data_IF_218003474053
#
_entry.id   IF_218003474053
#
_cell.length_a   1.000
_cell.length_b   1.000
_cell.length_c   1.000
_cell.angle_alpha   90.00
_cell.angle_beta   90.00
_cell.angle_gamma   90.00
#
_symmetry.space_group_name_H-M   'P 1'
#
loop_
_entity.id
_entity.type
_entity.pdbx_description
1 polymer ?
#
# COMPACT_ATOMS: atom_id res chain seq x y z
N UNK A 1 21.77 -18.77 -5.11
CA UNK A 1 21.54 -17.76 -5.61
C UNK A 1 20.59 -16.64 -4.81
N UNK A 2 21.38 -15.86 -3.80
CA UNK A 2 20.52 -15.06 -2.92
C UNK A 2 20.37 -14.02 -3.93
N UNK A 3 18.57 -13.62 -4.31
CA UNK A 3 18.30 -13.21 -4.97
C UNK A 3 18.21 -11.27 -4.16
N UNK A 4 18.50 -10.67 -5.00
CA UNK A 4 18.51 -8.91 -4.18
C UNK A 4 17.20 -9.10 -3.77
N UNK A 5 17.40 -7.82 -2.31
CA UNK A 5 16.32 -7.53 -1.74
C UNK A 5 15.62 -6.31 -2.71
N UNK A 6 14.70 -6.65 -3.97
CA UNK A 6 14.26 -6.15 -4.98
C UNK A 6 12.94 -5.61 -4.35
N UNK A 7 12.30 -6.42 -3.37
CA UNK A 7 10.83 -5.68 -3.37
C UNK A 7 10.26 -5.06 -2.72
N UNK A 8 11.06 -4.39 -1.97
CA UNK A 8 11.17 -3.87 -0.64
C UNK A 8 10.34 -2.39 -0.83
N UNK A 9 10.96 -1.68 -1.84
CA UNK A 9 10.22 -0.61 -2.34
C UNK A 9 8.77 -0.64 -3.03
N UNK A 10 8.58 -2.00 -3.53
CA UNK A 10 7.06 -2.13 -4.15
C UNK A 10 5.56 -1.94 -3.76
N UNK A 11 6.22 -2.47 -2.24
CA UNK A 11 5.02 -2.94 -0.94
C UNK A 11 4.42 -2.36 -0.27
N UNK A 12 5.16 -0.71 -0.16
CA UNK A 12 4.89 0.69 0.61
C UNK A 12 3.17 0.80 0.42
N UNK A 13 2.83 0.47 1.08
CA UNK A 13 1.32 0.64 1.47
C UNK A 13 0.84 1.56 2.05
N UNK A 14 -0.57 2.38 1.48
CA UNK A 14 -1.33 3.44 1.63
C UNK A 14 -1.62 3.82 3.10
N UNK A 15 -0.88 4.63 3.68
CA UNK A 15 -1.28 4.60 5.18
C UNK A 15 -2.82 5.66 5.34
N UNK A 16 -3.77 4.85 5.27
CA UNK A 16 -4.53 5.65 5.29
C UNK A 16 -5.18 5.11 7.12
N UNK A 17 -5.49 6.61 7.73
CA UNK A 17 -6.15 6.23 9.35
C UNK A 17 -6.83 7.82 9.58
N UNK A 18 -7.40 7.63 10.25
CA UNK A 18 -8.74 8.31 10.74
C UNK A 18 -9.17 8.78 11.66
N UNK A 19 -9.59 10.11 11.29
CA UNK A 19 -10.44 10.81 12.68
C UNK A 19 -12.03 10.97 12.92
N UNK A 20 -12.63 10.81 13.86
CA UNK A 20 -13.94 11.25 13.97
C UNK A 20 -14.10 12.47 15.00
N UNK A 21 -15.08 13.76 14.73
CA UNK A 21 -15.01 14.51 15.81
C UNK A 21 -16.90 14.42 16.06
N UNK A 22 -17.73 14.19 17.13
CA UNK A 22 -19.18 14.33 17.16
C UNK A 22 -19.25 15.58 17.12
N UNK A 23 -20.13 16.31 16.09
CA UNK A 23 -20.84 17.21 16.00
C UNK A 23 -22.15 17.16 16.18
N UNK A 24 -22.32 17.45 18.12
CA UNK A 24 -23.61 16.87 18.07
C UNK A 24 -24.48 18.00 17.31
N UNK A 25 -24.92 17.98 16.51
CA UNK A 25 -26.17 18.23 16.03
C UNK A 25 -27.32 17.99 16.16
N UNK A 26 -27.87 18.31 17.68
CA UNK A 26 -29.24 18.14 18.14
C UNK A 26 -30.47 18.83 17.08
N UNK A 27 -30.77 18.10 15.86
CA UNK A 27 -32.03 17.96 15.39
C UNK A 27 -33.14 17.55 15.92
N UNK A 28 -33.79 18.13 16.52
CA UNK A 28 -35.50 17.39 17.02
C UNK A 28 -36.37 16.90 15.62
N UNK A 29 -36.41 15.47 16.00
CA UNK A 29 -37.65 14.73 14.92
C UNK A 29 -38.60 14.92 14.63
N UNK A 30 -38.89 15.52 13.11
CA UNK A 30 -40.29 15.86 12.80
C UNK A 30 -40.81 14.71 12.53
N UNK A 31 -42.25 14.38 13.09
CA UNK A 31 -43.24 12.97 12.83
C UNK A 31 -43.17 12.74 11.66
N UNK A 32 -42.68 11.89 10.87
CA UNK A 32 -43.27 11.52 9.98
C UNK A 32 -42.23 10.05 8.91
N UNK A 33 -42.51 9.09 9.52
CA UNK A 33 -41.53 7.86 9.50
C UNK A 33 -41.84 6.74 8.11
N UNK A 34 -40.59 6.97 7.73
CA UNK A 34 -40.14 5.92 6.91
C UNK A 34 -38.59 5.91 7.38
N UNK A 35 -38.20 4.33 7.39
CA UNK A 35 -36.72 3.92 7.86
C UNK A 35 -36.07 4.36 6.51
N UNK A 36 -34.96 5.22 6.25
CA UNK A 36 -34.22 5.24 5.25
C UNK A 36 -33.71 4.16 4.56
N UNK A 37 -33.91 3.63 3.32
CA UNK A 37 -33.80 2.23 2.82
C UNK A 37 -32.71 1.64 3.37
N UNK A 38 -32.45 0.59 3.88
CA UNK A 38 -31.27 -0.10 4.20
C UNK A 38 -30.16 -0.31 3.00
N UNK A 39 -29.50 0.49 3.17
CA UNK A 39 -28.34 0.67 1.56
C UNK A 39 -27.55 -1.33 1.90
N UNK A 40 -27.42 -1.95 0.63
CA UNK A 40 -27.22 -3.59 0.65
C UNK A 40 -25.34 -2.76 1.19
N UNK A 41 -25.04 -4.22 1.83
CA UNK A 41 -23.47 -3.49 2.36
C UNK A 41 -22.61 -3.67 1.34
N UNK A 42 -22.80 -4.25 0.55
CA UNK A 42 -21.43 -4.46 -0.50
C UNK A 42 -21.72 -3.20 -1.56
N UNK A 43 -23.03 -2.62 -1.59
CA UNK A 43 -23.10 -0.91 -2.30
C UNK A 43 -21.94 0.19 -1.27
N UNK A 44 -22.30 -0.05 0.19
CA UNK A 44 -21.61 0.82 1.35
C UNK A 44 -20.33 0.23 1.19
N UNK A 45 -19.62 -0.73 0.98
CA UNK A 45 -18.16 -1.09 0.54
C UNK A 45 -17.59 -0.61 -0.82
N UNK A 46 -18.45 -0.42 -2.04
CA UNK A 46 -17.84 0.04 -3.25
C UNK A 46 -17.96 1.64 -3.21
N UNK A 47 -18.68 2.36 -2.30
CA UNK A 47 -18.98 3.48 -2.38
C UNK A 47 -17.83 4.13 -1.41
N UNK A 48 -17.06 3.44 -0.11
CA UNK A 48 -16.13 3.34 1.03
C UNK A 48 -14.37 3.42 -0.70
N UNK A 49 -14.80 2.12 -1.03
CA UNK A 49 -14.03 2.45 -1.93
C UNK A 49 -13.29 3.76 -3.00
N UNK A 50 -14.38 3.89 -3.05
CA UNK A 50 -14.60 4.84 -3.97
C UNK A 50 -14.00 6.51 -3.42
N UNK A 51 -14.79 6.47 -2.37
CA UNK A 51 -14.67 7.43 -1.39
C UNK A 51 -13.01 7.67 -1.00
N UNK A 52 -12.33 6.31 -1.15
CA UNK A 52 -11.00 5.97 -0.28
C UNK A 52 -9.95 6.41 -1.36
N UNK A 53 -10.24 6.79 -3.20
CA UNK A 53 -9.68 7.36 -4.20
C UNK A 53 -9.00 5.31 -4.75
N UNK A 54 -8.99 4.57 -4.25
CA UNK A 54 -8.31 3.59 -4.86
C UNK A 54 -8.17 3.51 -6.25
N UNK A 55 -8.86 4.01 -7.03
CA UNK A 55 -8.61 3.92 -8.24
C UNK A 55 -7.30 4.63 -8.55
N UNK A 56 -7.14 5.97 -7.79
CA UNK A 56 -5.81 6.88 -7.86
C UNK A 56 -4.85 6.19 -7.85
N UNK A 57 -4.82 5.64 -6.25
CA UNK A 57 -3.89 5.26 -5.79
C UNK A 57 -3.45 3.52 -6.50
N UNK A 58 -4.22 3.17 -7.21
CA UNK A 58 -4.12 2.16 -8.03
C UNK A 58 -2.86 2.34 -9.48
N UNK A 59 -3.36 3.20 -10.05
CA UNK A 59 -2.94 4.36 -10.71
C UNK A 59 -1.70 4.75 -10.42
N UNK A 60 -0.95 5.44 -9.36
CA UNK A 60 0.31 5.38 -9.26
C UNK A 60 1.17 3.93 -9.12
N UNK A 61 0.39 2.83 -8.34
CA UNK A 61 1.05 1.82 -7.91
C UNK A 61 0.84 1.29 -9.04
N UNK A 62 0.39 1.08 -10.24
CA UNK A 62 0.89 0.69 -11.92
C UNK A 62 1.86 1.74 -12.37
N UNK A 63 2.17 3.16 -12.18
CA UNK A 63 3.54 3.77 -12.51
C UNK A 63 4.69 3.32 -11.97
N UNK A 64 4.57 3.12 -10.67
CA UNK A 64 5.76 2.65 -9.74
C UNK A 64 5.95 1.20 -10.52
N UNK A 65 5.41 0.22 -10.59
CA UNK A 65 5.40 -1.57 -11.16
C UNK A 65 5.81 -1.37 -12.66
N UNK A 66 5.39 -0.49 -13.54
CA UNK A 66 6.05 -0.18 -14.84
C UNK A 66 8.02 0.14 -14.68
N UNK A 67 7.77 1.03 -13.76
CA UNK A 67 9.00 1.55 -13.31
C UNK A 67 9.98 0.11 -12.67
N UNK A 68 9.67 -0.43 -11.56
CA UNK A 68 10.08 -1.78 -11.18
C UNK A 68 10.14 -2.81 -12.34
N UNK A 69 9.54 -3.12 -12.95
CA UNK A 69 10.07 -3.98 -14.28
C UNK A 69 10.92 -3.56 -15.10
N UNK A 70 11.22 -2.28 -15.35
CA UNK A 70 12.70 -1.87 -15.81
C UNK A 70 14.02 -2.33 -15.01
N UNK A 71 13.60 -2.01 -13.88
CA UNK A 71 14.86 -1.98 -13.24
C UNK A 71 15.23 -3.85 -12.83
N UNK A 72 14.30 -4.80 -12.77
CA UNK A 72 14.21 -6.21 -12.68
C UNK A 72 14.74 -6.70 -14.02
N UNK A 73 14.29 -5.88 -15.30
CA UNK A 73 15.09 -6.49 -16.64
C UNK A 73 16.66 -5.91 -16.46
N UNK A 74 16.77 -4.80 -16.12
CA UNK A 74 18.26 -3.97 -15.87
C UNK A 74 19.16 -5.43 -15.25
N UNK A 75 18.50 -6.03 -13.72
CA UNK A 75 18.90 -6.74 -12.80
C UNK A 75 19.03 -8.09 -13.18
N UNK A 76 18.36 -8.69 -13.83
CA UNK A 76 18.02 -10.12 -13.79
C UNK A 76 18.31 -10.67 -15.41
N UNK A 77 18.25 -9.85 -16.12
CA UNK A 77 18.64 -10.36 -17.81
C UNK A 77 18.50 -9.19 -18.78
N UNK A 78 19.88 -8.42 -18.23
CA UNK A 78 20.27 -7.25 -19.00
C UNK A 78 19.64 -7.46 -20.50
N UNK A 79 19.43 -6.70 -21.41
CA UNK A 79 19.05 -6.77 -22.55
C UNK A 79 18.54 -7.52 -23.07
N UNK A 80 17.81 -8.22 -22.61
CA UNK A 80 16.62 -9.27 -22.84
C UNK A 80 15.32 -9.28 -23.30
N UNK A 81 15.24 -8.58 -22.37
CA UNK A 81 13.28 -7.96 -22.44
C UNK A 81 13.01 -7.47 -23.45
N UNK A 82 13.01 -5.89 -23.40
CA UNK A 82 13.06 -5.38 -24.12
C UNK A 82 11.56 -4.85 -24.35
N UNK A 83 10.56 -4.63 -25.69
CA UNK A 83 9.06 -4.22 -25.46
C UNK A 83 8.02 -5.06 -25.08
N UNK A 84 8.99 -6.42 -25.19
CA UNK A 84 7.86 -7.25 -24.76
C UNK A 84 8.08 -7.99 -23.60
N UNK A 85 8.86 -7.89 -22.94
CA UNK A 85 9.29 -7.54 -20.71
C UNK A 85 8.79 -6.22 -21.06
N UNK A 86 8.13 -5.24 -21.44
CA UNK A 86 7.14 -4.06 -20.86
C UNK A 86 5.75 -4.27 -21.16
N UNK A 87 5.67 -5.40 -22.38
CA UNK A 87 4.27 -5.45 -22.64
C UNK A 87 3.43 -6.45 -21.47
N UNK A 88 4.39 -7.32 -21.12
CA UNK A 88 4.19 -8.57 -20.09
C UNK A 88 3.99 -7.72 -18.35
N UNK A 89 5.02 -7.12 -18.17
CA UNK A 89 4.79 -6.14 -17.03
C UNK A 89 3.28 -5.13 -16.87
N UNK A 90 2.83 -4.85 -18.22
CA UNK A 90 1.96 -3.78 -18.29
C UNK A 90 0.86 -4.55 -17.94
N UNK A 91 0.85 -6.17 -18.48
CA UNK A 91 -0.60 -7.10 -18.46
C UNK A 91 -0.30 -6.79 -16.58
N UNK A 92 0.45 -7.60 -15.84
CA UNK A 92 0.86 -8.06 -14.78
C UNK A 92 0.28 -6.76 -13.55
N UNK A 93 0.43 -5.61 -14.24
CA UNK A 93 -0.17 -4.31 -13.52
C UNK A 93 -1.03 -3.78 -14.01
N UNK A 94 -1.88 -4.54 -14.78
CA UNK A 94 -3.54 -4.20 -14.89
C UNK A 94 -4.16 -3.45 -14.00
N UNK A 95 -4.64 -2.36 -14.28
CA UNK A 95 -5.41 -1.67 -12.93
C UNK A 95 -6.42 -2.40 -12.78
N UNK A 96 -7.64 -2.59 -14.10
CA UNK A 96 -9.01 -2.97 -13.84
C UNK A 96 -8.14 -4.55 -12.91
N UNK A 97 -7.76 -5.53 -12.87
CA UNK A 97 -6.95 -6.51 -12.28
C UNK A 97 -6.68 -6.36 -11.13
N UNK A 98 -5.79 -5.27 -10.78
CA UNK A 98 -5.41 -4.76 -9.68
C UNK A 98 -6.95 -4.30 -8.51
N UNK A 99 -7.35 -3.54 -9.28
CA UNK A 99 -9.04 -3.19 -8.40
C UNK A 99 -10.01 -4.31 -8.28
N UNK A 100 -9.85 -5.26 -9.31
CA UNK A 100 -11.03 -6.51 -9.00
C UNK A 100 -10.34 -7.32 -7.58
N UNK A 101 -8.83 -7.63 -7.55
CA UNK A 101 -8.64 -8.26 -6.63
C UNK A 101 -8.69 -7.56 -5.50
N UNK A 102 -8.09 -6.35 -5.71
CA UNK A 102 -8.38 -5.30 -3.96
C UNK A 102 -9.82 -5.19 -3.69
N UNK A 103 -11.30 -5.66 -4.80
CA UNK A 103 -12.08 -5.24 -3.84
C UNK A 103 -12.49 -6.53 -3.18
N UNK A 104 -12.37 -7.61 -4.10
CA UNK A 104 -12.75 -8.91 -3.54
C UNK A 104 -12.32 -9.02 -1.91
N UNK A 105 -10.88 -8.81 -1.85
CA UNK A 105 -10.06 -9.36 -0.54
C UNK A 105 -10.47 -7.32 0.64
N UNK A 106 -10.43 -6.80 0.13
CA UNK A 106 -10.77 -5.96 0.85
C UNK A 106 -13.07 -6.15 1.63
N UNK A 107 -13.68 -6.60 0.59
CA UNK A 107 -14.94 -6.93 0.68
C UNK A 107 -14.92 -8.11 1.87
N UNK A 108 -14.34 -8.88 1.56
CA UNK A 108 -14.13 -9.81 2.44
C UNK A 108 -13.58 -9.64 4.09
N UNK A 109 -12.87 -8.74 4.31
CA UNK A 109 -12.19 -8.05 5.45
C UNK A 109 -13.32 -7.27 6.18
N UNK A 110 -13.86 -6.03 5.20
CA UNK A 110 -14.96 -4.86 5.73
C UNK A 110 -16.16 -5.61 6.25
N UNK A 111 -16.50 -6.16 5.18
CA UNK A 111 -17.94 -7.15 5.24
C UNK A 111 -18.44 -8.27 6.55
N UNK A 112 -17.10 -8.10 7.17
CA UNK A 112 -16.89 -8.74 8.61
C UNK A 112 -18.25 -8.12 9.84
N UNK A 113 -17.75 -7.05 9.73
CA UNK A 113 -18.48 -5.55 10.32
C UNK A 113 -19.68 -4.45 9.35
N UNK A 114 -20.16 -4.13 8.99
CA UNK A 114 -21.41 -3.36 7.79
C UNK A 114 -21.33 -2.00 9.06
N UNK A 115 -21.44 -2.67 10.33
CA UNK A 115 -21.86 -0.90 11.65
C UNK A 115 -21.01 -0.52 11.20
N UNK A 116 -19.52 -0.58 10.77
CA UNK A 116 -18.39 0.35 10.90
C UNK A 116 -17.85 0.87 9.62
N UNK A 117 -18.67 0.55 8.54
CA UNK A 117 -18.68 1.31 7.20
C UNK A 117 -18.98 3.17 6.99
N UNK A 118 -20.09 2.86 7.79
CA UNK A 118 -20.84 4.16 7.86
C UNK A 118 -19.90 5.20 8.51
N UNK A 119 -18.93 5.14 9.74
CA UNK A 119 -18.00 5.94 9.94
C UNK A 119 -16.90 6.27 9.27
N UNK A 120 -16.36 5.28 8.43
CA UNK A 120 -15.33 5.28 7.51
C UNK A 120 -15.59 5.68 6.52
N UNK A 121 -16.97 6.07 5.74
CA UNK A 121 -17.26 6.57 4.99
C UNK A 121 -17.63 8.46 5.30
N UNK A 122 -18.10 8.49 6.28
CA UNK A 122 -18.46 9.87 7.27
C UNK A 122 -16.61 10.74 7.14
N UNK A 123 -16.02 9.86 7.50
CA UNK A 123 -14.73 10.40 7.89
C UNK A 123 -14.24 11.07 5.86
N UNK A 124 -13.89 9.81 5.10
CA UNK A 124 -13.67 9.87 3.58
C UNK A 124 -14.17 10.69 2.55
N UNK A 125 -15.66 11.11 2.88
CA UNK A 125 -16.36 11.77 2.10
C UNK A 125 -16.22 13.09 2.92
N UNK A 126 -16.06 13.77 3.89
CA UNK A 126 -15.22 14.66 4.44
C UNK A 126 -14.16 15.18 3.25
N UNK A 127 -14.16 16.66 3.58
CA UNK A 127 -13.42 17.54 3.17
C UNK A 127 -11.81 17.47 3.51
N UNK A 128 -11.60 17.16 4.89
CA UNK A 128 -10.51 16.65 5.52
C UNK A 128 -10.17 15.46 4.81
N UNK A 129 -11.13 14.49 4.59
CA UNK A 129 -10.39 13.33 4.14
C UNK A 129 -9.99 12.89 2.91
N UNK A 130 -10.72 13.53 2.18
CA UNK A 130 -9.97 13.99 0.38
C UNK A 130 -9.07 14.75 0.42
N UNK A 131 -8.83 16.06 1.45
CA UNK A 131 -7.63 16.40 1.54
C UNK A 131 -6.34 15.05 1.70
N UNK A 132 -6.37 14.85 2.73
CA UNK A 132 -5.55 13.84 3.44
C UNK A 132 -5.48 12.34 2.04
N UNK A 133 -5.85 12.29 1.43
CA UNK A 133 -5.68 11.13 0.47
C UNK A 133 -5.32 11.87 -0.93
N UNK A 134 -5.60 13.20 -1.03
CA UNK A 134 -5.28 13.82 -2.28
C UNK A 134 -3.33 13.88 -2.31
N UNK A 135 -2.93 14.66 -1.04
CA UNK A 135 -1.72 14.80 -0.21
C UNK A 135 -1.34 13.21 -0.25
N UNK A 136 -1.49 12.50 0.01
CA UNK A 136 -0.64 11.29 -0.17
C UNK A 136 -0.45 10.37 -1.48
N UNK A 137 -1.57 10.76 -2.31
CA UNK A 137 -1.23 10.26 -3.67
C UNK A 137 0.01 10.91 -4.68
N UNK A 138 -0.28 12.60 -4.31
CA UNK A 138 0.22 13.41 -4.48
C UNK A 138 1.77 13.24 -4.07
N UNK A 139 2.19 12.62 -3.02
CA UNK A 139 3.28 12.23 -2.64
C UNK A 139 3.65 10.99 -2.78
N UNK A 140 3.52 10.14 -2.84
CA UNK A 140 3.56 8.57 -3.77
C UNK A 140 3.94 9.02 -5.21
N UNK A 141 3.27 9.92 -5.94
CA UNK A 141 3.67 10.09 -7.22
C UNK A 141 4.75 10.97 -7.24
N UNK A 142 4.91 11.97 -6.63
CA UNK A 142 6.15 12.64 -6.06
C UNK A 142 7.78 12.04 -6.12
N UNK A 143 7.48 10.90 -5.18
CA UNK A 143 8.87 9.82 -5.04
C UNK A 143 9.00 9.19 -5.85
N UNK A 144 8.22 9.05 -7.06
CA UNK A 144 8.61 8.39 -8.54
C UNK A 144 10.13 8.80 -8.83
N UNK A 145 10.27 10.57 -8.88
CA UNK A 145 11.43 11.22 -8.93
C UNK A 145 12.72 11.36 -7.87
N UNK A 146 13.62 10.76 -8.20
CA UNK A 146 15.05 10.29 -6.95
C UNK A 146 15.21 11.96 -6.46
N UNK A 147 15.18 12.91 -7.61
CA UNK A 147 15.54 14.10 -6.68
C UNK A 147 14.53 14.48 -5.72
N UNK A 148 13.30 14.08 -6.17
CA UNK A 148 12.05 14.59 -4.69
C UNK A 148 12.13 13.61 -3.35
N UNK A 149 12.86 12.24 -3.76
CA UNK A 149 12.86 10.99 -2.72
C UNK A 149 14.32 11.73 -1.82
N UNK A 150 15.17 12.21 -2.46
CA UNK A 150 16.53 12.76 -1.97
C UNK A 150 16.07 14.28 -0.99
N UNK A 151 15.46 14.81 -2.13
CA UNK A 151 14.93 16.10 -0.69
C UNK A 151 14.41 15.96 0.18
N UNK A 152 13.07 14.65 0.16
CA UNK A 152 12.28 14.67 1.37
C UNK A 152 13.17 13.57 2.68
N UNK A 153 14.40 12.94 2.19
CA UNK A 153 14.94 12.07 2.86
C UNK A 153 15.76 13.83 3.88
N UNK A 154 16.19 13.98 3.24
CA UNK A 154 17.34 15.20 3.37
C UNK A 154 16.75 15.98 4.85
N UNK A 155 15.08 16.66 4.17
CA UNK A 155 14.47 16.90 5.14
C UNK A 155 13.92 15.89 6.50
N UNK A 156 13.50 14.78 6.31
CA UNK A 156 13.64 14.34 7.82
C UNK A 156 14.97 13.93 8.37
N UNK A 157 16.41 14.34 7.93
CA UNK A 157 17.21 14.28 8.80
C UNK A 157 17.37 15.58 9.57
N UNK A 158 17.04 16.68 8.51
CA UNK A 158 16.76 17.90 9.21
C UNK A 158 16.29 18.00 10.35
N UNK A 159 15.16 17.76 10.55
CA UNK A 159 14.02 17.44 11.59
C UNK A 159 14.92 16.67 12.53
N UNK A 160 15.15 15.38 12.21
CA UNK A 160 15.57 14.71 13.59
C UNK A 160 16.95 15.55 14.01
N UNK A 161 17.79 16.06 13.35
CA UNK A 161 19.13 17.40 13.56
C UNK A 161 18.25 18.41 14.66
N UNK A 162 17.31 19.47 14.61
CA UNK A 162 16.55 20.11 15.25
C UNK A 162 15.84 19.37 16.29
N UNK A 163 15.53 18.42 16.27
CA UNK A 163 14.22 17.58 17.75
C UNK A 163 13.05 18.33 16.97
N UNK A 164 12.10 17.95 15.69
CA UNK A 164 11.68 19.03 15.37
C UNK A 164 10.20 18.15 15.71
N UNK A 165 9.58 18.61 17.01
CA UNK A 165 8.28 18.21 17.38
C UNK A 165 7.30 17.30 16.21
N UNK A 166 7.21 17.62 15.22
CA UNK A 166 6.13 17.09 14.23
C UNK A 166 7.31 15.75 13.43
N UNK A 167 8.19 15.54 14.00
CA UNK A 167 8.71 14.23 13.82
C UNK A 167 8.10 13.44 14.21
N UNK A 168 7.96 14.03 15.55
CA UNK A 168 7.51 12.91 16.68
C UNK A 168 5.69 12.63 16.51
N UNK A 169 5.55 13.45 15.62
CA UNK A 169 3.87 13.29 15.41
C UNK A 169 3.66 12.03 14.49
N UNK A 170 4.82 12.23 13.21
CA UNK A 170 4.59 11.43 12.32
C UNK A 170 5.54 9.85 12.88
N UNK A 171 6.18 9.92 13.44
CA UNK A 171 6.19 9.00 14.19
C UNK A 171 5.20 7.97 15.10
N UNK A 172 3.98 8.86 15.38
CA UNK A 172 3.33 8.58 16.22
C UNK A 172 2.30 8.06 15.50
N UNK A 173 2.05 8.62 14.03
CA UNK A 173 1.04 8.47 13.23
C UNK A 173 1.34 6.84 12.80
N UNK A 174 2.76 6.90 12.62
CA UNK A 174 2.97 5.01 12.06
C UNK A 174 3.09 4.06 13.11
N UNK A 175 3.19 4.55 14.34
CA UNK A 175 3.15 3.35 15.15
C UNK A 175 1.35 3.56 15.12
N UNK A 176 0.19 4.67 15.33
CA UNK A 176 -0.37 4.28 15.72
C UNK A 176 -1.36 3.20 14.41
N UNK A 177 -0.26 3.18 13.16
CA UNK A 177 -1.52 2.36 12.46
C UNK A 177 -0.13 0.95 11.60
N UNK A 178 0.39 0.64 12.50
CA UNK A 178 1.57 -0.62 12.41
C UNK A 178 2.10 -0.32 11.73
N UNK A 179 2.24 0.72 10.89
CA UNK A 179 2.88 1.09 9.49
C UNK A 179 4.55 0.13 9.15
N UNK A 180 5.04 0.27 10.00
CA UNK A 180 6.50 -0.58 9.63
C UNK A 180 6.32 -1.68 9.82
N UNK A 181 5.69 -2.87 10.88
CA UNK A 181 5.09 -4.52 10.80
C UNK A 181 4.32 -4.68 9.57
N UNK A 182 3.26 -3.76 9.16
CA UNK A 182 2.57 -4.48 8.28
C UNK A 182 2.95 -4.29 6.87
N UNK A 183 4.01 -3.27 6.52
CA UNK A 183 5.12 -3.01 5.56
C UNK A 183 5.86 -3.86 5.52
N UNK A 184 6.64 -4.24 6.43
CA UNK A 184 7.65 -4.92 6.40
C UNK A 184 7.27 -6.97 6.23
N UNK A 185 5.95 -6.98 6.48
CA UNK A 185 5.18 -8.24 6.40
C UNK A 185 4.83 -8.53 5.46
N UNK A 186 4.07 -7.43 4.16
CA UNK A 186 3.32 -7.47 2.87
C UNK A 186 4.82 -7.67 1.92
N UNK A 187 5.71 -6.87 2.49
CA UNK A 187 7.22 -7.26 1.65
C UNK A 187 7.73 -8.16 1.40
N UNK A 188 7.70 -8.94 3.02
CA UNK A 188 7.97 -10.51 2.78
C UNK A 188 6.95 -11.43 2.02
N UNK A 189 5.94 -10.90 2.22
CA UNK A 189 5.02 -12.24 1.25
C UNK A 189 5.19 -11.77 0.00
N UNK A 190 5.23 -10.71 -0.57
CA UNK A 190 5.24 -10.25 -2.10
C UNK A 190 6.95 -11.04 -2.04
N UNK A 191 7.63 -11.00 -1.66
CA UNK A 191 9.43 -11.46 -1.93
C UNK A 191 8.70 -12.86 -2.08
N UNK A 192 8.13 -13.66 -0.66
CA UNK A 192 8.06 -15.07 -1.00
C UNK A 192 6.96 -15.54 -2.58
N UNK A 193 5.66 -15.16 -2.99
CA UNK A 193 5.05 -14.90 -3.65
C UNK A 193 6.23 -15.08 -4.96
N UNK A 194 7.03 -14.09 -5.45
CA UNK A 194 8.03 -14.55 -6.15
C UNK A 194 8.73 -15.50 -6.07
N UNK A 195 9.59 -15.88 -4.63
CA UNK A 195 10.51 -16.78 -4.77
C UNK A 195 9.50 -18.19 -5.67
N UNK A 196 8.22 -18.20 -5.67
CA UNK A 196 7.12 -19.43 -5.87
C UNK A 196 7.44 -18.98 -7.36
N UNK A 197 7.04 -18.13 -7.83
CA UNK A 197 6.76 -17.51 -9.35
C UNK A 197 7.84 -17.95 -9.91
N UNK A 198 9.03 -18.06 -9.37
CA UNK A 198 10.43 -18.06 -10.05
C UNK A 198 11.19 -19.62 -10.07
N UNK A 199 10.12 -20.28 -8.81
CA UNK A 199 10.26 -22.00 -8.84
C UNK A 199 9.34 -22.67 -9.83
N UNK A 200 8.13 -21.92 -10.05
CA UNK A 200 7.05 -22.69 -11.01
C UNK A 200 7.60 -22.05 -12.53
N UNK A 201 8.41 -21.33 -12.66
CA UNK A 201 9.05 -20.85 -13.97
C UNK A 201 10.50 -21.78 -13.96
N UNK A 202 10.55 -22.53 -13.47
CA UNK A 202 11.66 -23.10 -13.44
C UNK A 202 13.22 -22.57 -13.24
N UNK A 203 13.45 -21.33 -12.98
CA UNK A 203 14.64 -20.14 -12.76
C UNK A 203 16.13 -20.94 -12.12
N UNK A 204 15.42 -21.92 -11.22
CA UNK A 204 16.51 -22.62 -10.27
C UNK A 204 17.16 -23.76 -10.56
N UNK A 205 18.32 -24.09 -10.65
CA UNK A 205 18.98 -25.36 -11.39
C UNK A 205 18.59 -26.68 -10.42
N UNK A 206 18.52 -26.61 -9.23
CA UNK A 206 17.70 -27.54 -8.43
C UNK A 206 15.82 -27.26 -7.13
N UNK A 207 15.34 -27.84 -7.66
CA UNK A 207 14.07 -27.47 -7.04
C UNK A 207 13.65 -27.00 -5.53
N UNK A 208 14.12 -25.83 -5.39
CA UNK A 208 13.83 -25.04 -3.68
C UNK A 208 12.82 -25.33 -3.04
N UNK A 209 12.75 -25.91 -1.79
CA UNK A 209 11.55 -26.17 -0.98
C UNK A 209 10.88 -25.56 -0.23
N UNK A 210 9.46 -25.72 -0.21
CA UNK A 210 8.65 -24.12 0.65
C UNK A 210 9.72 -23.83 1.67
N UNK A 211 10.62 -24.73 2.47
CA UNK A 211 10.71 -24.65 4.01
C UNK A 211 12.53 -23.39 3.18
N UNK A 212 13.01 -24.15 2.44
CA UNK A 212 14.09 -22.88 1.94
C UNK A 212 13.39 -21.41 1.59
N UNK A 213 12.68 -21.76 0.80
CA UNK A 213 11.98 -20.40 0.39
C UNK A 213 12.40 -19.08 1.63
N UNK A 214 10.76 -19.98 2.52
CA UNK A 214 10.76 -19.26 3.67
C UNK A 214 11.80 -18.68 4.31
N UNK A 215 12.80 -19.43 4.32
CA UNK A 215 14.06 -19.12 5.09
C UNK A 215 15.28 -18.43 4.64
N UNK A 216 14.95 -18.34 3.29
CA UNK A 216 15.64 -17.17 2.65
C UNK A 216 15.06 -15.82 2.50
N UNK A 217 13.51 -16.16 2.56
CA UNK A 217 12.85 -14.49 3.04
C UNK A 217 12.99 -14.03 4.40
N UNK A 218 12.63 -15.04 5.43
CA UNK A 218 12.97 -14.51 6.16
C UNK A 218 14.33 -13.88 7.18
N UNK A 219 15.51 -14.61 6.56
CA UNK A 219 16.51 -14.25 6.81
C UNK A 219 16.77 -12.33 5.86
N UNK A 220 15.92 -12.03 5.23
CA UNK A 220 16.19 -10.37 4.49
C UNK A 220 14.90 -9.67 5.69
N UNK A 221 14.67 -10.08 6.84
CA UNK A 221 13.35 -9.32 7.35
C UNK A 221 14.54 -8.24 7.99
N UNK A 222 15.64 -8.04 8.25
CA UNK A 222 16.20 -6.87 9.10
C UNK A 222 16.59 -5.76 8.08
N UNK A 223 16.76 -5.69 6.88
CA UNK A 223 16.89 -5.50 5.79
C UNK A 223 15.39 -4.60 5.12
N UNK A 224 14.20 -5.27 5.09
CA UNK A 224 13.12 -5.01 4.70
C UNK A 224 13.05 -4.06 5.60
N UNK A 225 13.31 -3.70 7.24
CA UNK A 225 12.80 -3.03 7.59
C UNK A 225 13.42 -1.82 7.85
N UNK A 226 14.46 -1.57 7.65
CA UNK A 226 15.68 -0.56 7.54
C UNK A 226 14.90 0.00 6.24
N UNK A 227 14.68 -0.54 5.30
CA UNK A 227 14.83 -0.05 4.01
C UNK A 227 13.15 0.82 3.88
N UNK A 228 12.27 0.17 4.68
CA UNK A 228 10.67 0.50 5.02
C UNK A 228 10.57 1.46 5.95
N UNK A 229 11.89 1.67 6.62
CA UNK A 229 11.81 3.11 7.58
C UNK A 229 12.26 4.01 7.06
N UNK A 230 13.62 3.92 5.97
CA UNK A 230 14.14 4.93 5.51
C UNK A 230 13.26 5.72 4.00
N UNK A 231 12.19 4.97 3.37
CA UNK A 231 11.33 5.10 2.83
C UNK A 231 9.99 5.76 3.73
N UNK A 232 10.31 5.09 4.10
CA UNK A 232 7.83 5.79 4.82
C UNK A 232 8.23 6.62 5.82
N UNK A 233 9.38 7.79 6.96
CA UNK A 233 9.57 8.86 7.44
C UNK A 233 9.17 9.82 6.15
N UNK A 234 10.13 9.79 4.96
CA UNK A 234 9.95 10.76 3.98
C UNK A 234 9.06 10.81 3.39
N UNK A 235 8.23 9.83 2.74
CA UNK A 235 7.07 10.06 2.93
C UNK A 235 5.68 10.33 3.97
N UNK A 236 5.82 10.18 5.03
CA UNK A 236 4.91 11.10 6.24
C UNK A 236 5.06 12.92 5.65
N UNK A 237 6.54 12.81 5.92
CA UNK A 237 7.11 14.08 5.58
C UNK A 237 6.93 15.27 4.63
N UNK A 238 6.35 14.21 3.50
CA UNK A 238 6.14 14.87 2.02
C UNK A 238 4.54 14.96 2.01
N UNK A 239 4.16 14.31 2.30
CA UNK A 239 2.46 13.99 2.33
C UNK A 239 1.93 15.07 3.43
N UNK A 240 1.84 15.09 4.64
CA UNK A 240 1.48 15.83 5.60
C UNK A 240 2.02 16.69 6.14
N UNK A 241 3.25 17.14 5.77
CA UNK A 241 4.14 18.27 5.07
C UNK A 241 2.71 20.00 5.57
N UNK A 242 1.86 19.76 4.65
CA UNK A 242 0.59 20.33 3.87
C UNK A 242 -0.11 20.72 5.34
N UNK A 243 -0.49 19.29 6.44
CA UNK A 243 -1.21 19.27 7.32
C UNK A 243 -0.99 20.18 8.18
N UNK A 244 -2.12 20.56 9.01
CA UNK A 244 -1.69 20.91 10.45
C UNK A 244 -1.66 20.52 11.62
N UNK A 245 -0.83 20.39 12.74
CA UNK A 245 -0.79 19.48 13.74
C UNK A 245 -1.95 18.80 14.38
N UNK A 246 -2.51 19.53 14.23
CA UNK A 246 -4.25 19.68 14.67
C UNK A 246 -4.67 18.43 13.84
N UNK A 247 -4.62 18.77 12.29
CA UNK A 247 -5.31 17.66 11.48
C UNK A 247 -4.79 16.51 11.70
N UNK A 248 -3.49 16.18 11.82
CA UNK A 248 -2.42 14.89 11.87
C UNK A 248 -3.20 14.45 13.37
N UNK A 249 -2.75 15.03 14.43
CA UNK A 249 -3.18 14.30 15.72
C UNK A 249 -5.02 14.17 15.49
N UNK A 250 -5.79 14.71 15.13
CA UNK A 250 -7.18 13.95 14.70
C UNK A 250 -7.22 12.64 14.10
N UNK A 251 -6.07 12.88 12.88
CA UNK A 251 -5.85 11.43 11.73
C UNK A 251 -5.56 9.97 13.22
N UNK A 252 -4.13 10.44 13.90
CA UNK A 252 -4.07 9.84 14.79
C UNK A 252 -5.06 9.29 15.62
N UNK A 253 -5.75 9.96 16.16
CA UNK A 253 -6.63 9.62 17.04
C UNK A 253 -7.71 8.75 16.87
N UNK A 254 -8.06 8.93 15.41
CA UNK A 254 -9.11 8.08 14.16
C UNK A 254 -8.03 7.02 14.22
N UNK A 255 -7.58 6.86 13.98
CA UNK A 255 -6.27 5.38 13.24
C UNK A 255 -6.69 4.55 14.79
N UNK A 256 -6.70 5.29 16.52
CA UNK A 256 -6.69 4.40 17.50
C UNK A 256 -8.12 3.91 17.24
N UNK A 257 -9.42 4.51 16.67
CA UNK A 257 -10.80 4.06 16.84
C UNK A 257 -10.86 2.41 16.51
N UNK A 258 -11.84 1.76 16.90
CA UNK A 258 -11.87 0.07 16.25
C UNK A 258 -12.09 -0.10 14.99
N UNK A 259 -12.54 1.20 14.14
CA UNK A 259 -13.22 2.01 13.03
C UNK A 259 -12.13 1.34 12.44
N UNK A 260 -11.22 2.76 12.39
CA UNK A 260 -9.68 3.10 11.77
C UNK A 260 -8.86 2.07 12.03
N UNK A 261 -8.69 0.93 13.04
CA UNK A 261 -7.58 -0.08 12.87
C UNK A 261 -8.34 -0.99 12.46
N UNK A 262 -9.42 -1.07 12.33
CA UNK A 262 -10.04 -2.56 11.22
C UNK A 262 -10.01 -1.53 9.46
N UNK A 263 -10.30 -0.93 9.00
CA UNK A 263 -9.85 0.01 7.96
C UNK A 263 -8.27 -0.13 7.49
N UNK A 264 -7.83 0.42 8.58
CA UNK A 264 -6.51 0.01 8.43
C UNK A 264 -5.67 -1.31 8.09
N UNK A 265 -6.19 -2.46 8.67
CA UNK A 265 -5.98 -3.68 8.47
C UNK A 265 -6.73 -4.63 7.09
N UNK A 266 -7.54 -4.15 6.51
CA UNK A 266 -8.61 -4.31 5.89
C UNK A 266 -8.07 -3.83 4.20
N UNK A 267 -7.73 -2.60 4.37
CA UNK A 267 -6.25 -2.08 3.07
C UNK A 267 -5.31 -2.76 3.21
N UNK A 268 -4.47 -2.72 4.30
CA UNK A 268 -3.39 -3.87 4.23
C UNK A 268 -3.51 -5.44 3.47
N UNK A 269 -4.12 -5.99 3.92
CA UNK A 269 -4.91 -7.24 3.82
C UNK A 269 -5.03 -7.40 1.92
N UNK A 270 -6.17 -6.19 1.52
CA UNK A 270 -6.72 -5.94 0.57
C UNK A 270 -5.50 -5.57 -0.54
N UNK A 271 -4.09 -4.75 -0.12
CA UNK A 271 -2.99 -4.43 -0.81
C UNK A 271 -1.84 -6.05 -0.99
N UNK A 272 -2.01 -6.41 0.30
CA UNK A 272 -1.41 -7.78 -0.12
C UNK A 272 -1.63 -8.50 -0.70
N UNK A 273 -3.14 -9.03 -0.50
CA UNK A 273 -3.51 -9.81 -2.02
C UNK A 273 -2.98 -9.48 -3.51
N UNK A 274 -2.92 -8.02 -3.68
CA UNK A 274 -2.61 -7.71 -5.26
C UNK A 274 -1.30 -7.71 -5.25
N UNK A 275 -0.79 -7.12 -4.21
CA UNK A 275 0.96 -7.37 -4.34
C UNK A 275 1.64 -8.85 -4.44
N UNK A 276 1.25 -9.92 -3.34
CA UNK A 276 1.16 -11.35 -3.52
C UNK A 276 0.77 -11.70 -5.43
N UNK A 277 -0.25 -11.49 -5.44
CA UNK A 277 -0.83 -11.97 -7.30
C UNK A 277 0.65 -11.19 -7.90
N UNK A 278 0.64 -9.94 -7.77
CA UNK A 278 1.77 -9.37 -8.84
C UNK A 278 3.25 -9.70 -8.79
N UNK A 279 3.59 -10.35 -7.63
CA UNK A 279 4.91 -10.36 -7.44
C UNK A 279 5.24 -11.76 -8.20
N UNK A 280 4.12 -13.36 -7.61
CA UNK A 280 4.17 -14.13 -8.31
C UNK A 280 4.44 -14.33 -9.80
N UNK A 281 3.48 -13.52 -10.02
CA UNK A 281 3.18 -13.46 -11.98
C UNK A 281 4.58 -12.78 -12.14
N UNK A 282 5.33 -12.19 -11.84
CA UNK A 282 6.44 -11.51 -12.35
C UNK A 282 7.28 -12.34 -12.37
N UNK A 283 7.56 -12.95 -10.91
CA UNK A 283 8.69 -14.24 -10.70
C UNK A 283 8.53 -15.39 -11.91
N UNK A 284 7.07 -15.39 -11.98
CA UNK A 284 6.89 -16.82 -13.18
C UNK A 284 7.43 -16.01 -14.49
N UNK A 285 7.06 -14.68 -14.67
CA UNK A 285 7.36 -14.17 -16.19
C UNK A 285 9.17 -13.83 -16.10
N UNK A 286 9.66 -13.78 -15.25
CA UNK A 286 11.02 -13.49 -15.21
C UNK A 286 12.06 -14.83 -15.05
N UNK A 287 11.46 -15.69 -14.76
CA UNK A 287 11.84 -16.90 -14.79
C UNK A 287 12.08 -17.37 -16.49
N UNK A 288 10.74 -18.05 -17.35
CA UNK A 288 10.98 -17.71 -18.59
C UNK A 288 11.70 -16.84 -19.25
N UNK A 289 11.95 -15.26 -19.10
CA UNK A 289 12.63 -14.33 -19.61
C UNK A 289 13.94 -14.96 -19.76
N UNK A 290 14.89 -15.45 -18.49
CA UNK A 290 16.18 -15.81 -18.17
C UNK A 290 16.24 -17.13 -19.14
N UNK A 291 15.38 -17.90 -19.10
CA UNK A 291 15.50 -19.19 -19.59
C UNK A 291 15.52 -18.18 -21.31
N UNK A 292 15.33 -17.70 -21.63
CA UNK A 292 15.37 -17.37 -23.15
C UNK A 292 13.84 -18.01 -24.05
N UNK A 293 12.59 -18.28 -22.78
CA UNK A 293 11.71 -18.69 -23.60
C UNK A 293 10.37 -17.78 -23.96
N UNK A 294 9.37 -18.16 -24.46
CA UNK A 294 8.72 -17.48 -25.07
C UNK A 294 7.77 -17.02 -23.83
N UNK A 295 7.33 -15.19 -23.47
CA UNK A 295 6.57 -14.87 -22.32
C UNK A 295 5.01 -14.66 -23.02
#
# INVERSE_FOLDING_TARGET
MVLPPILTRLVLVLSMAFAAHPLAAQTRPAPGGGEPPVVAPGVQIAALGEAMRIADVIAVMREEGLQYGSSLEAELFPDRGGPRWQAVVGLIYDADTMRKRFDAAFEAEVGRDPGAIAGMLDFFGSERGQRILQLEIEARRALLDESAEEAAKIKVEDMSARNDPRLDLLQEFAEANDLIELNVAGALNSNLAFYRGMAEGAAFDEALSEEQMLADVWSQEGDVRRETEEWLYPYLALAYGPLSDSDLRDYIAFSRTPEGRRLNGATFAAFDAVFSAISHDLGRAAAKQMQGEDI
#
